data_IF_085726215131
#
_entry.id   IF_085726215131
#
_cell.length_a   1.000
_cell.length_b   1.000
_cell.length_c   1.000
_cell.angle_alpha   90.00
_cell.angle_beta   90.00
_cell.angle_gamma   90.00
#
_symmetry.space_group_name_H-M   'P 1'
#
loop_
_entity.id
_entity.type
_entity.pdbx_description
1 polymer ?
2 non-polymer ?
3 non-polymer ?
4 non-polymer ?
5 non-polymer ?
6 water ?
#
# COMPACT_ATOMS: atom_id res chain seq x y z
N UNK A 3 14.83 18.18 -18.10
CA UNK A 3 16.17 18.54 -17.55
C UNK A 3 16.23 20.00 -16.99
N UNK A 4 15.64 20.95 -17.71
CA UNK A 4 15.43 22.31 -17.20
C UNK A 4 13.92 22.56 -17.16
N UNK A 5 13.47 23.59 -16.42
CA UNK A 5 12.03 23.94 -16.35
C UNK A 5 11.47 24.24 -17.74
N UNK A 6 12.33 24.80 -18.60
CA UNK A 6 12.05 25.06 -20.02
C UNK A 6 11.68 23.78 -20.82
N UNK A 7 12.47 22.70 -20.66
CA UNK A 7 12.23 21.44 -21.39
C UNK A 7 11.15 20.56 -20.73
N UNK A 8 10.84 20.78 -19.46
CA UNK A 8 9.81 20.00 -18.79
C UNK A 8 9.11 20.96 -17.87
N UNK A 9 7.96 21.45 -18.34
CA UNK A 9 7.11 22.41 -17.62
C UNK A 9 6.56 21.87 -16.30
N UNK A 10 6.67 20.57 -16.04
CA UNK A 10 6.27 20.04 -14.75
C UNK A 10 7.36 19.96 -13.71
N UNK A 11 8.58 20.41 -14.03
CA UNK A 11 9.64 20.51 -13.04
C UNK A 11 9.54 21.82 -12.24
N UNK A 12 9.79 21.78 -10.93
CA UNK A 12 9.74 23.03 -10.11
C UNK A 12 11.19 23.60 -10.03
N UNK A 13 11.33 24.94 -9.96
CA UNK A 13 12.69 25.56 -9.89
C UNK A 13 13.37 25.03 -8.62
N UNK A 14 14.62 24.63 -8.77
CA UNK A 14 15.41 24.14 -7.64
C UNK A 14 15.47 25.17 -6.46
N UNK A 15 15.00 24.76 -5.23
CA UNK A 15 15.14 25.77 -4.16
C UNK A 15 16.57 26.07 -3.89
N UNK A 16 16.85 27.30 -3.38
CA UNK A 16 18.23 27.74 -3.23
C UNK A 16 19.05 26.95 -2.16
N UNK A 17 18.41 26.24 -1.20
CA UNK A 17 19.15 25.43 -0.25
C UNK A 17 19.57 24.06 -0.78
N UNK A 18 19.07 23.65 -1.93
CA UNK A 18 19.41 22.31 -2.47
C UNK A 18 20.66 22.38 -3.41
N UNK A 19 21.75 21.68 -3.07
CA UNK A 19 22.86 21.60 -4.03
C UNK A 19 22.52 20.80 -5.28
N UNK A 20 23.05 21.27 -6.40
CA UNK A 20 22.78 20.69 -7.68
C UNK A 20 23.16 19.22 -7.74
N UNK A 21 24.24 18.81 -7.07
CA UNK A 21 24.65 17.37 -7.12
C UNK A 21 23.70 16.41 -6.44
N UNK A 22 22.69 16.95 -5.74
CA UNK A 22 21.71 16.08 -5.08
C UNK A 22 20.42 15.93 -5.94
N UNK A 23 20.41 16.53 -7.10
CA UNK A 23 19.22 16.50 -7.90
C UNK A 23 19.14 15.18 -8.64
N UNK A 24 17.97 14.58 -8.60
CA UNK A 24 17.71 13.38 -9.38
C UNK A 24 16.19 13.40 -9.60
N UNK A 25 15.74 13.72 -10.81
CA UNK A 25 14.34 14.07 -10.99
C UNK A 25 13.39 12.86 -11.14
N UNK A 26 13.32 12.02 -10.13
CA UNK A 26 12.49 10.86 -10.14
C UNK A 26 11.01 11.27 -10.01
N UNK A 27 10.17 10.68 -10.82
CA UNK A 27 8.72 11.00 -10.75
C UNK A 27 7.96 9.81 -10.18
N UNK A 28 7.59 9.87 -8.90
CA UNK A 28 6.97 8.68 -8.23
C UNK A 28 5.63 8.25 -8.88
N UNK A 29 5.04 9.10 -9.70
CA UNK A 29 3.77 8.71 -10.29
C UNK A 29 4.03 8.25 -11.73
N UNK A 30 5.23 8.46 -12.25
CA UNK A 30 5.57 7.90 -13.56
C UNK A 30 7.09 7.70 -13.70
N UNK A 31 7.64 6.68 -13.00
CA UNK A 31 9.09 6.57 -12.98
C UNK A 31 9.55 6.18 -14.38
N UNK A 32 10.66 6.78 -14.85
CA UNK A 32 11.11 6.62 -16.23
C UNK A 32 11.33 5.16 -16.54
N UNK A 33 11.76 4.35 -15.58
CA UNK A 33 11.92 2.92 -15.91
C UNK A 33 10.75 1.96 -15.76
N UNK A 34 9.54 2.48 -15.78
CA UNK A 34 8.39 1.71 -15.36
C UNK A 34 8.16 0.37 -16.11
N UNK A 35 8.48 0.33 -17.39
CA UNK A 35 8.24 -0.87 -18.19
C UNK A 35 9.08 -2.07 -17.74
N UNK A 36 10.13 -1.89 -16.91
CA UNK A 36 10.94 -3.00 -16.46
C UNK A 36 10.23 -3.66 -15.29
N UNK A 37 9.11 -3.06 -14.84
CA UNK A 37 8.47 -3.42 -13.57
C UNK A 37 8.58 -2.27 -12.54
N UNK A 38 7.58 -2.14 -11.69
CA UNK A 38 7.53 -0.98 -10.75
C UNK A 38 8.69 -1.02 -9.68
N UNK A 39 8.89 -2.19 -9.05
CA UNK A 39 9.95 -2.27 -8.04
C UNK A 39 11.31 -1.99 -8.70
N UNK A 40 11.52 -2.56 -9.89
CA UNK A 40 12.73 -2.24 -10.71
C UNK A 40 12.91 -0.77 -11.05
N UNK A 41 11.78 -0.11 -11.34
CA UNK A 41 11.75 1.33 -11.67
C UNK A 41 12.16 2.19 -10.44
N UNK A 42 11.73 1.77 -9.26
CA UNK A 42 12.09 2.43 -8.01
C UNK A 42 13.56 2.21 -7.64
N UNK A 43 14.08 1.03 -7.99
CA UNK A 43 15.41 0.60 -7.53
C UNK A 43 16.52 1.26 -8.30
N UNK A 44 16.20 1.95 -9.38
CA UNK A 44 17.20 2.76 -10.04
C UNK A 44 17.65 3.82 -9.04
N UNK A 45 16.81 4.17 -8.04
CA UNK A 45 17.23 5.10 -6.96
C UNK A 45 18.34 4.53 -6.07
N UNK A 46 18.58 3.22 -6.19
CA UNK A 46 19.63 2.59 -5.42
C UNK A 46 20.87 2.23 -6.24
N UNK A 47 20.91 2.57 -7.54
CA UNK A 47 22.13 2.40 -8.36
C UNK A 47 23.26 3.24 -7.81
N UNK A 48 24.49 2.92 -8.19
CA UNK A 48 25.64 3.53 -7.60
C UNK A 48 25.80 5.03 -7.96
N UNK A 49 25.14 5.50 -9.01
CA UNK A 49 25.23 6.95 -9.36
C UNK A 49 24.34 7.92 -8.49
N UNK A 50 23.48 7.35 -7.64
CA UNK A 50 22.46 8.11 -6.87
C UNK A 50 22.86 8.23 -5.38
N UNK A 51 22.86 9.44 -4.82
CA UNK A 51 23.16 9.63 -3.42
C UNK A 51 22.08 9.05 -2.47
N UNK A 52 22.43 8.89 -1.21
CA UNK A 52 21.49 8.32 -0.26
C UNK A 52 20.21 9.14 -0.13
N UNK A 53 20.39 10.44 -0.29
CA UNK A 53 19.30 11.38 -0.11
C UNK A 53 19.34 12.33 -1.30
N UNK A 54 18.26 12.37 -2.08
CA UNK A 54 18.22 13.14 -3.34
C UNK A 54 17.02 14.08 -3.32
N UNK A 55 17.09 15.16 -4.09
CA UNK A 55 15.97 16.02 -4.35
C UNK A 55 15.46 15.85 -5.77
N UNK A 56 14.17 15.49 -5.87
CA UNK A 56 13.51 15.56 -7.17
C UNK A 56 12.75 16.86 -7.41
N UNK A 57 12.89 17.48 -8.60
CA UNK A 57 12.09 18.64 -8.96
C UNK A 57 10.64 18.27 -9.46
N UNK A 58 10.30 16.97 -9.54
CA UNK A 58 8.97 16.53 -9.95
C UNK A 58 8.00 16.63 -8.80
N UNK A 59 6.71 16.67 -9.16
CA UNK A 59 5.64 16.73 -8.22
C UNK A 59 5.83 17.85 -7.19
N UNK A 60 6.27 19.03 -7.62
CA UNK A 60 6.37 20.26 -6.74
C UNK A 60 7.78 20.40 -6.12
N UNK A 61 8.62 19.37 -6.25
CA UNK A 61 9.92 19.38 -5.59
C UNK A 61 9.92 18.76 -4.19
N UNK A 62 10.71 17.69 -3.99
CA UNK A 62 10.79 17.02 -2.67
C UNK A 62 12.00 16.12 -2.55
N UNK A 63 12.35 15.76 -1.30
CA UNK A 63 13.47 14.87 -1.01
C UNK A 63 12.96 13.46 -1.20
N UNK A 64 13.85 12.55 -1.56
CA UNK A 64 13.61 11.11 -1.43
C UNK A 64 14.77 10.44 -0.67
N UNK A 65 14.49 9.75 0.45
CA UNK A 65 15.57 8.92 1.07
C UNK A 65 15.56 7.61 0.28
N UNK A 66 16.74 7.10 -0.08
CA UNK A 66 16.80 5.94 -0.98
C UNK A 66 17.26 4.61 -0.38
N UNK A 67 17.64 4.61 0.89
CA UNK A 67 18.26 3.48 1.51
C UNK A 67 17.51 3.18 2.79
N UNK A 68 17.40 1.90 3.14
CA UNK A 68 16.63 1.48 4.31
C UNK A 68 16.98 2.21 5.58
N UNK A 69 18.26 2.41 5.83
CA UNK A 69 18.71 3.04 7.10
C UNK A 69 18.16 4.43 7.33
N UNK A 70 18.19 5.25 6.27
CA UNK A 70 17.66 6.61 6.33
C UNK A 70 16.14 6.58 6.39
N UNK A 71 15.52 5.61 5.75
CA UNK A 71 14.00 5.53 5.67
C UNK A 71 13.52 5.18 7.11
N UNK A 72 14.17 4.17 7.67
CA UNK A 72 13.93 3.78 9.04
C UNK A 72 14.22 4.94 10.04
N UNK A 73 15.39 5.57 10.00
CA UNK A 73 15.65 6.72 10.88
C UNK A 73 14.57 7.81 10.80
N UNK A 74 14.15 8.17 9.57
CA UNK A 74 13.22 9.27 9.39
C UNK A 74 11.86 8.90 9.90
N UNK A 75 11.46 7.65 9.67
CA UNK A 75 10.16 7.17 10.20
C UNK A 75 10.15 7.07 11.73
N UNK A 76 11.35 6.85 12.31
CA UNK A 76 11.47 6.84 13.80
C UNK A 76 11.39 8.22 14.42
N UNK A 77 11.95 9.20 13.72
CA UNK A 77 12.14 10.59 14.25
C UNK A 77 10.96 11.46 13.82
N UNK A 78 9.82 11.27 14.51
CA UNK A 78 8.65 12.05 14.16
C UNK A 78 8.79 13.50 14.59
N UNK A 79 9.77 13.81 15.46
CA UNK A 79 9.97 15.19 15.92
C UNK A 79 10.39 16.10 14.77
N UNK A 80 11.26 15.60 13.88
CA UNK A 80 11.68 16.38 12.71
C UNK A 80 10.83 16.03 11.50
N UNK A 81 10.35 14.76 11.42
CA UNK A 81 9.66 14.25 10.21
C UNK A 81 8.18 13.93 10.56
N UNK A 82 7.32 14.91 10.31
CA UNK A 82 5.95 14.85 10.81
C UNK A 82 5.00 14.20 9.81
N UNK A 83 4.02 13.46 10.29
CA UNK A 83 3.01 12.82 9.44
C UNK A 83 1.84 13.74 9.09
N UNK A 84 1.93 15.00 9.49
CA UNK A 84 0.81 15.87 9.26
C UNK A 84 0.56 16.05 7.76
N UNK A 85 1.62 15.99 6.97
CA UNK A 85 1.54 16.09 5.50
C UNK A 85 2.25 14.89 4.90
N UNK A 86 1.61 13.72 4.87
CA UNK A 86 2.41 12.57 4.49
C UNK A 86 2.33 12.10 3.05
N UNK A 87 1.59 12.80 2.20
CA UNK A 87 1.52 12.49 0.76
C UNK A 87 2.15 13.62 -0.07
N UNK A 88 2.80 13.21 -1.14
CA UNK A 88 3.29 14.04 -2.25
C UNK A 88 2.22 13.96 -3.35
N UNK A 89 1.85 15.08 -4.04
CA UNK A 89 2.34 16.46 -3.96
C UNK A 89 1.78 17.15 -2.72
N UNK A 90 2.27 18.37 -2.49
CA UNK A 90 2.00 19.14 -1.28
C UNK A 90 0.50 19.37 -1.04
N UNK A 91 -0.26 19.66 -2.08
CA UNK A 91 -1.73 19.82 -1.96
C UNK A 91 -2.38 18.61 -1.34
N UNK A 92 -1.97 17.43 -1.79
CA UNK A 92 -2.54 16.15 -1.27
C UNK A 92 -2.16 15.95 0.21
N UNK A 93 -0.87 16.07 0.54
CA UNK A 93 -0.41 16.05 1.92
C UNK A 93 -1.18 17.07 2.78
N UNK A 94 -1.39 18.29 2.29
CA UNK A 94 -2.14 19.27 3.10
C UNK A 94 -3.62 18.86 3.35
N UNK A 95 -4.29 18.33 2.34
CA UNK A 95 -5.66 17.86 2.50
C UNK A 95 -5.81 16.55 3.29
N UNK A 96 -4.74 15.76 3.37
CA UNK A 96 -4.80 14.45 4.00
C UNK A 96 -5.06 14.67 5.47
N UNK A 97 -6.18 14.19 5.98
CA UNK A 97 -6.43 14.44 7.40
C UNK A 97 -6.92 13.20 8.15
N UNK A 98 -6.72 12.02 7.55
CA UNK A 98 -7.01 10.73 8.15
C UNK A 98 -6.35 10.53 9.55
N UNK A 99 -7.09 9.86 10.42
CA UNK A 99 -6.70 9.51 11.78
C UNK A 99 -6.55 7.98 11.83
N UNK A 100 -5.46 7.46 12.41
CA UNK A 100 -4.38 8.22 13.12
C UNK A 100 -3.19 8.70 12.26
N UNK A 101 -3.19 8.38 10.98
CA UNK A 101 -2.00 8.53 10.18
C UNK A 101 -1.54 9.95 10.05
N UNK A 102 -2.44 10.96 10.06
CA UNK A 102 -1.99 12.39 10.00
C UNK A 102 -1.52 13.05 11.31
N UNK A 103 -1.47 12.28 12.39
CA UNK A 103 -1.15 12.80 13.73
C UNK A 103 0.21 12.24 14.18
N UNK A 104 1.00 13.06 14.84
CA UNK A 104 2.27 12.61 15.40
C UNK A 104 2.07 12.10 16.81
N UNK A 105 2.94 11.19 17.28
CA UNK A 105 2.87 10.89 18.70
C UNK A 105 3.01 12.16 19.56
N UNK A 106 2.34 12.22 20.71
CA UNK A 106 1.57 11.15 21.34
C UNK A 106 0.08 11.25 21.00
N UNK A 107 -0.31 12.17 20.14
CA UNK A 107 -1.76 12.25 19.92
C UNK A 107 -2.43 11.21 19.04
N UNK A 108 -1.67 10.46 18.21
CA UNK A 108 -2.28 9.35 17.47
C UNK A 108 -2.74 8.19 18.40
N UNK A 109 -2.26 8.16 19.66
CA UNK A 109 -2.36 6.99 20.52
C UNK A 109 -3.73 6.39 20.65
N UNK A 110 -4.67 7.19 21.08
CA UNK A 110 -6.01 6.64 21.37
C UNK A 110 -6.75 6.21 20.10
N UNK A 111 -6.40 6.83 18.99
CA UNK A 111 -7.10 6.52 17.73
C UNK A 111 -6.46 5.27 17.13
N UNK A 112 -5.15 5.13 17.31
CA UNK A 112 -4.49 3.90 16.92
C UNK A 112 -5.10 2.74 17.71
N UNK A 113 -5.41 3.01 18.99
CA UNK A 113 -5.97 1.99 19.88
C UNK A 113 -7.29 1.44 19.33
N UNK A 114 -8.16 2.40 18.97
CA UNK A 114 -9.50 2.13 18.45
C UNK A 114 -9.47 1.50 17.05
N UNK A 115 -8.67 2.04 16.12
CA UNK A 115 -8.49 1.37 14.81
C UNK A 115 -8.02 -0.09 14.96
N UNK A 116 -7.16 -0.38 15.97
CA UNK A 116 -6.65 -1.72 16.14
C UNK A 116 -7.77 -2.68 16.54
N UNK A 117 -8.73 -2.19 17.33
CA UNK A 117 -9.85 -2.99 17.79
C UNK A 117 -10.68 -3.48 16.64
N UNK A 118 -10.72 -2.75 15.53
CA UNK A 118 -11.54 -3.20 14.39
C UNK A 118 -10.88 -3.94 13.21
N UNK A 119 -9.54 -3.84 13.06
CA UNK A 119 -8.84 -4.61 12.02
C UNK A 119 -7.74 -5.52 12.51
N UNK A 120 -7.46 -5.53 13.82
CA UNK A 120 -6.29 -6.26 14.36
C UNK A 120 -6.49 -7.78 14.44
N UNK A 121 -5.55 -8.44 15.11
CA UNK A 121 -5.42 -9.87 15.06
C UNK A 121 -6.64 -10.66 15.49
N UNK A 122 -7.30 -10.30 16.62
CA UNK A 122 -8.56 -11.00 17.05
C UNK A 122 -9.68 -10.91 15.97
N UNK A 123 -9.77 -9.74 15.31
CA UNK A 123 -10.72 -9.58 14.18
C UNK A 123 -10.33 -10.55 13.03
N UNK A 124 -9.05 -10.59 12.68
CA UNK A 124 -8.58 -11.52 11.58
C UNK A 124 -8.88 -12.97 11.95
N UNK A 125 -8.59 -13.36 13.19
CA UNK A 125 -8.87 -14.76 13.55
C UNK A 125 -10.37 -15.01 13.50
N UNK A 126 -11.17 -14.07 13.96
CA UNK A 126 -12.65 -14.32 13.94
C UNK A 126 -13.13 -14.46 12.48
N UNK A 127 -12.43 -13.82 11.56
CA UNK A 127 -12.88 -13.77 10.15
C UNK A 127 -12.17 -14.83 9.28
N UNK A 128 -11.28 -15.62 9.84
CA UNK A 128 -10.49 -16.49 9.00
C UNK A 128 -11.32 -17.49 8.23
N UNK A 129 -12.32 -18.05 8.88
CA UNK A 129 -13.19 -18.99 8.14
C UNK A 129 -13.85 -18.32 6.92
N UNK A 130 -14.33 -17.08 7.10
CA UNK A 130 -14.96 -16.31 6.03
C UNK A 130 -13.96 -15.99 4.89
N UNK A 131 -12.71 -15.73 5.27
CA UNK A 131 -11.66 -15.46 4.30
C UNK A 131 -11.37 -16.76 3.44
N UNK A 132 -11.23 -17.90 4.11
CA UNK A 132 -11.03 -19.19 3.42
C UNK A 132 -12.24 -19.50 2.54
N UNK A 133 -13.45 -19.27 3.08
CA UNK A 133 -14.69 -19.49 2.35
C UNK A 133 -14.72 -18.74 1.02
N UNK A 134 -14.54 -17.41 1.08
CA UNK A 134 -14.48 -16.57 -0.10
C UNK A 134 -13.35 -16.92 -1.10
N UNK A 135 -12.11 -17.16 -0.60
CA UNK A 135 -10.95 -17.54 -1.47
C UNK A 135 -11.29 -18.83 -2.21
N UNK A 136 -11.82 -19.81 -1.47
CA UNK A 136 -12.13 -21.15 -2.04
C UNK A 136 -13.21 -21.04 -3.09
N UNK A 137 -14.25 -20.26 -2.76
CA UNK A 137 -15.38 -20.06 -3.64
C UNK A 137 -14.99 -19.37 -4.92
N UNK A 138 -14.27 -18.23 -4.84
CA UNK A 138 -13.77 -17.56 -6.04
C UNK A 138 -12.85 -18.45 -6.89
N UNK A 139 -11.93 -19.14 -6.25
CA UNK A 139 -10.96 -19.94 -6.96
C UNK A 139 -11.63 -21.17 -7.61
N UNK A 140 -12.50 -21.87 -6.90
CA UNK A 140 -13.28 -22.96 -7.49
C UNK A 140 -14.10 -22.47 -8.71
N UNK A 141 -14.66 -21.29 -8.61
CA UNK A 141 -15.41 -20.73 -9.72
C UNK A 141 -14.51 -20.38 -10.95
N UNK A 142 -13.27 -19.95 -10.74
CA UNK A 142 -12.35 -19.71 -11.88
C UNK A 142 -11.75 -21.03 -12.44
N UNK A 143 -11.49 -22.00 -11.58
CA UNK A 143 -10.68 -23.21 -11.89
C UNK A 143 -11.00 -23.91 -13.21
N UNK A 144 -12.33 -24.20 -13.50
CA UNK A 144 -12.57 -24.96 -14.72
C UNK A 144 -12.42 -24.15 -15.97
N UNK A 145 -12.36 -22.84 -15.86
CA UNK A 145 -12.25 -21.95 -17.03
C UNK A 145 -10.93 -21.89 -17.80
N UNK A 146 -9.83 -22.23 -17.15
CA UNK A 146 -8.50 -22.15 -17.80
C UNK A 146 -8.00 -20.75 -18.09
N UNK A 147 -8.62 -19.72 -17.51
CA UNK A 147 -8.16 -18.35 -17.77
C UNK A 147 -8.80 -17.39 -16.75
N UNK A 148 -8.20 -16.23 -16.49
CA UNK A 148 -8.92 -15.14 -15.78
C UNK A 148 -8.18 -13.86 -16.02
N UNK A 149 -8.82 -12.76 -15.65
CA UNK A 149 -8.21 -11.44 -15.63
C UNK A 149 -8.00 -11.30 -14.16
N UNK A 150 -6.76 -11.51 -13.69
CA UNK A 150 -6.58 -11.70 -12.26
C UNK A 150 -6.97 -10.47 -11.44
N UNK A 151 -6.59 -9.26 -11.89
CA UNK A 151 -6.92 -8.04 -11.10
C UNK A 151 -8.42 -7.95 -10.80
N UNK A 152 -9.26 -8.13 -11.81
CA UNK A 152 -10.66 -8.02 -11.52
C UNK A 152 -11.39 -9.29 -11.12
N UNK A 153 -10.85 -10.50 -11.40
CA UNK A 153 -11.59 -11.76 -11.04
C UNK A 153 -11.27 -12.27 -9.66
N UNK A 154 -10.18 -11.78 -9.09
CA UNK A 154 -9.79 -12.26 -7.78
C UNK A 154 -9.15 -11.15 -6.94
N UNK A 155 -8.09 -10.50 -7.49
CA UNK A 155 -7.25 -9.62 -6.64
C UNK A 155 -8.10 -8.48 -6.04
N UNK A 156 -9.05 -7.95 -6.80
CA UNK A 156 -9.99 -6.96 -6.22
C UNK A 156 -11.12 -7.57 -5.36
N UNK A 157 -11.87 -8.56 -5.93
CA UNK A 157 -13.07 -8.86 -5.18
C UNK A 157 -12.77 -9.58 -3.89
N UNK A 158 -11.66 -10.35 -3.85
CA UNK A 158 -11.33 -11.14 -2.65
C UNK A 158 -11.08 -10.25 -1.38
N UNK A 159 -10.09 -9.35 -1.43
CA UNK A 159 -9.88 -8.50 -0.27
C UNK A 159 -11.03 -7.49 -0.07
N UNK A 160 -11.63 -6.99 -1.15
CA UNK A 160 -12.54 -5.90 -1.00
C UNK A 160 -13.83 -6.48 -0.36
N UNK A 161 -14.28 -7.62 -0.82
CA UNK A 161 -15.52 -8.12 -0.23
C UNK A 161 -15.32 -8.46 1.25
N UNK A 162 -14.12 -8.94 1.63
CA UNK A 162 -13.83 -9.21 3.03
C UNK A 162 -13.94 -7.89 3.82
N UNK A 163 -13.30 -6.87 3.30
CA UNK A 163 -13.40 -5.60 3.93
C UNK A 163 -14.81 -4.99 4.04
N UNK A 164 -15.61 -5.08 2.97
CA UNK A 164 -16.95 -4.51 2.98
C UNK A 164 -17.83 -5.33 3.98
N UNK A 165 -17.58 -6.64 4.04
CA UNK A 165 -18.21 -7.50 5.08
C UNK A 165 -17.87 -7.03 6.49
N UNK A 166 -16.57 -6.80 6.76
CA UNK A 166 -16.12 -6.26 8.03
C UNK A 166 -16.74 -4.88 8.35
N UNK A 167 -16.84 -4.02 7.33
CA UNK A 167 -17.32 -2.68 7.54
C UNK A 167 -18.87 -2.59 7.45
N UNK A 168 -19.52 -3.71 7.14
CA UNK A 168 -20.98 -3.73 6.95
C UNK A 168 -21.47 -2.82 5.84
N UNK A 169 -20.69 -2.71 4.77
CA UNK A 169 -21.07 -1.93 3.60
C UNK A 169 -21.56 -2.84 2.46
N UNK A 170 -22.61 -2.41 1.69
CA UNK A 170 -23.10 -3.24 0.57
C UNK A 170 -22.06 -3.38 -0.54
N UNK A 171 -22.00 -4.57 -1.14
CA UNK A 171 -21.06 -4.84 -2.24
C UNK A 171 -21.35 -4.02 -3.49
N UNK A 172 -22.59 -3.54 -3.68
CA UNK A 172 -22.79 -2.70 -4.86
C UNK A 172 -22.18 -1.30 -4.70
N UNK A 173 -21.62 -0.93 -3.54
CA UNK A 173 -20.93 0.36 -3.45
C UNK A 173 -19.46 0.23 -3.80
N UNK A 174 -18.99 -0.99 -4.09
CA UNK A 174 -17.59 -1.19 -4.36
C UNK A 174 -17.06 -0.34 -5.51
N UNK A 175 -17.69 -0.41 -6.71
CA UNK A 175 -17.11 0.41 -7.80
C UNK A 175 -16.89 1.91 -7.44
N UNK A 176 -17.89 2.49 -6.77
CA UNK A 176 -17.82 3.87 -6.33
C UNK A 176 -16.69 4.12 -5.37
N UNK A 177 -16.53 3.26 -4.37
CA UNK A 177 -15.46 3.49 -3.39
C UNK A 177 -14.06 3.20 -3.93
N UNK A 178 -13.96 2.13 -4.72
CA UNK A 178 -12.70 1.73 -5.30
C UNK A 178 -12.16 2.83 -6.22
N UNK A 179 -13.01 3.39 -7.03
CA UNK A 179 -12.57 4.49 -7.87
C UNK A 179 -11.92 5.60 -7.03
N UNK A 180 -12.56 5.94 -5.90
CA UNK A 180 -12.11 7.08 -5.04
C UNK A 180 -10.79 6.76 -4.34
N UNK A 181 -10.66 5.55 -3.80
CA UNK A 181 -9.44 5.15 -3.10
C UNK A 181 -8.28 5.17 -4.09
N UNK A 182 -8.55 4.67 -5.31
CA UNK A 182 -7.56 4.70 -6.36
C UNK A 182 -7.15 6.09 -6.83
N UNK A 183 -8.07 7.06 -6.83
CA UNK A 183 -7.66 8.46 -7.18
C UNK A 183 -6.70 9.02 -6.11
N UNK A 184 -6.79 8.54 -4.87
CA UNK A 184 -5.90 9.01 -3.82
C UNK A 184 -4.43 8.54 -3.89
N UNK A 185 -4.25 7.30 -4.28
CA UNK A 185 -2.95 6.64 -4.37
C UNK A 185 -2.36 6.70 -5.77
N UNK A 186 -3.19 6.58 -6.80
CA UNK A 186 -2.67 6.58 -8.21
C UNK A 186 -3.50 7.54 -9.06
N UNK A 187 -3.47 8.85 -8.76
CA UNK A 187 -4.44 9.73 -9.43
C UNK A 187 -4.24 9.68 -10.95
N UNK A 188 -5.32 9.61 -11.71
CA UNK A 188 -5.24 9.73 -13.17
C UNK A 188 -5.13 11.19 -13.62
N UNK A 189 -5.27 12.14 -12.69
CA UNK A 189 -5.13 13.56 -12.99
C UNK A 189 -6.47 14.23 -13.12
N UNK A 190 -7.57 13.50 -13.07
CA UNK A 190 -8.91 14.12 -13.19
C UNK A 190 -9.57 14.39 -11.85
N UNK A 191 -8.91 14.00 -10.76
CA UNK A 191 -9.49 14.33 -9.45
C UNK A 191 -8.36 14.55 -8.44
N UNK A 192 -8.32 15.70 -7.78
CA UNK A 192 -7.34 15.99 -6.76
C UNK A 192 -7.58 15.08 -5.56
N UNK A 193 -6.57 14.93 -4.72
CA UNK A 193 -6.79 14.21 -3.48
C UNK A 193 -7.95 14.81 -2.64
N UNK A 194 -7.94 16.12 -2.38
CA UNK A 194 -9.06 16.76 -1.70
C UNK A 194 -10.45 16.40 -2.23
N UNK A 195 -10.57 16.29 -3.55
CA UNK A 195 -11.90 15.99 -4.12
C UNK A 195 -12.22 14.55 -3.84
N UNK A 196 -11.21 13.68 -3.97
CA UNK A 196 -11.51 12.26 -3.73
C UNK A 196 -11.85 12.05 -2.24
N UNK A 197 -11.18 12.77 -1.35
CA UNK A 197 -11.48 12.63 0.07
C UNK A 197 -12.90 13.17 0.40
N UNK A 198 -13.22 14.33 -0.16
CA UNK A 198 -14.54 14.94 0.05
C UNK A 198 -15.65 14.00 -0.42
N UNK A 199 -15.42 13.28 -1.52
CA UNK A 199 -16.43 12.35 -2.03
C UNK A 199 -16.52 11.12 -1.10
N UNK A 200 -15.37 10.55 -0.67
CA UNK A 200 -15.35 9.48 0.37
C UNK A 200 -16.06 9.91 1.67
N UNK A 201 -15.75 11.14 2.14
CA UNK A 201 -16.43 11.69 3.32
C UNK A 201 -17.94 11.90 3.12
N UNK A 202 -18.40 12.30 1.95
CA UNK A 202 -19.85 12.45 1.71
C UNK A 202 -20.59 11.10 1.76
N UNK A 203 -19.92 10.06 1.29
CA UNK A 203 -20.42 8.69 1.41
C UNK A 203 -20.50 8.28 2.86
N UNK A 204 -19.42 8.51 3.61
CA UNK A 204 -19.35 8.01 4.98
C UNK A 204 -20.22 8.75 6.00
N UNK A 205 -20.37 10.05 5.83
CA UNK A 205 -21.07 10.87 6.82
C UNK A 205 -22.51 10.39 7.12
N UNK A 206 -23.35 10.15 6.08
CA UNK A 206 -24.68 9.68 6.47
C UNK A 206 -24.66 8.28 7.13
N UNK A 207 -23.76 7.41 6.71
CA UNK A 207 -23.66 6.07 7.31
C UNK A 207 -23.27 6.13 8.80
N UNK A 208 -22.33 7.02 9.11
CA UNK A 208 -21.82 7.15 10.47
C UNK A 208 -22.96 7.70 11.35
N UNK A 209 -23.76 8.60 10.78
CA UNK A 209 -24.89 9.13 11.61
C UNK A 209 -25.87 8.03 11.95
N UNK A 210 -26.34 7.34 10.92
CA UNK A 210 -27.19 6.14 11.07
C UNK A 210 -26.66 5.21 12.17
N UNK A 211 -25.34 4.98 12.16
CA UNK A 211 -24.75 3.93 13.00
C UNK A 211 -24.41 4.37 14.43
N UNK A 212 -24.42 5.69 14.63
CA UNK A 212 -24.42 6.26 15.98
C UNK A 212 -25.83 6.27 16.56
N UNK A 213 -26.83 6.38 15.70
CA UNK A 213 -28.24 6.19 16.17
C UNK A 213 -28.63 4.75 16.39
N UNK A 214 -28.29 3.85 15.46
CA UNK A 214 -28.68 2.45 15.56
C UNK A 214 -27.45 1.59 15.23
N UNK A 215 -26.53 1.40 16.20
CA UNK A 215 -25.24 0.69 15.87
C UNK A 215 -25.50 -0.77 15.49
N UNK A 216 -24.60 -1.35 14.68
CA UNK A 216 -24.51 -2.79 14.44
C UNK A 216 -23.28 -3.34 15.08
N UNK A 217 -22.83 -4.50 14.62
CA UNK A 217 -21.62 -5.09 15.15
C UNK A 217 -20.39 -4.86 14.22
N UNK A 218 -20.63 -4.23 13.06
CA UNK A 218 -19.61 -3.88 12.01
C UNK A 218 -18.54 -2.88 12.40
N UNK A 219 -17.39 -2.86 11.69
CA UNK A 219 -16.28 -1.97 12.05
C UNK A 219 -16.74 -0.49 12.14
N UNK A 220 -17.64 -0.06 11.25
CA UNK A 220 -17.98 1.34 11.25
C UNK A 220 -18.78 1.69 12.52
N UNK A 221 -19.69 0.80 12.95
CA UNK A 221 -20.46 1.06 14.17
C UNK A 221 -19.52 1.04 15.39
N UNK A 222 -18.51 0.15 15.40
CA UNK A 222 -17.56 0.11 16.55
C UNK A 222 -16.77 1.43 16.66
N UNK A 223 -16.25 1.90 15.52
CA UNK A 223 -15.50 3.14 15.49
C UNK A 223 -16.33 4.34 15.91
N UNK A 224 -17.54 4.44 15.35
CA UNK A 224 -18.35 5.64 15.45
C UNK A 224 -18.91 5.84 16.86
N UNK A 225 -18.82 4.78 17.65
CA UNK A 225 -19.35 4.71 18.96
C UNK A 225 -18.24 4.45 19.96
N UNK A 226 -16.98 4.60 19.54
CA UNK A 226 -15.84 4.44 20.47
C UNK A 226 -15.65 5.64 21.42
N UNK A 227 -14.80 5.46 22.43
CA UNK A 227 -14.28 6.54 23.28
C UNK A 227 -12.83 6.74 22.99
N UNK A 228 -12.46 8.01 22.87
CA UNK A 228 -11.09 8.39 22.72
C UNK A 228 -10.86 9.61 23.64
N UNK A 229 -9.68 9.69 24.22
CA UNK A 229 -9.25 10.92 24.95
C UNK A 229 -10.22 11.32 26.06
N UNK A 230 -10.86 10.33 26.68
CA UNK A 230 -11.78 10.60 27.78
C UNK A 230 -13.18 11.01 27.41
N UNK A 231 -13.57 10.86 26.13
CA UNK A 231 -14.87 11.36 25.69
C UNK A 231 -15.39 10.49 24.52
N UNK A 232 -16.66 10.64 24.14
CA UNK A 232 -17.11 9.91 22.95
C UNK A 232 -16.38 10.46 21.68
N UNK A 233 -16.07 9.58 20.73
CA UNK A 233 -15.49 10.05 19.49
C UNK A 233 -16.59 10.90 18.83
N UNK A 234 -16.22 11.93 18.07
CA UNK A 234 -17.19 12.72 17.37
C UNK A 234 -17.47 12.04 16.05
N UNK A 235 -18.52 12.48 15.37
CA UNK A 235 -18.84 11.97 14.02
C UNK A 235 -17.71 12.28 13.06
N UNK A 236 -17.10 13.46 13.25
CA UNK A 236 -16.04 13.89 12.32
C UNK A 236 -14.78 13.10 12.54
N UNK A 237 -14.48 12.78 13.77
CA UNK A 237 -13.27 11.97 13.99
C UNK A 237 -13.44 10.55 13.40
N UNK A 238 -14.64 10.01 13.60
CA UNK A 238 -14.97 8.63 13.16
C UNK A 238 -14.88 8.63 11.64
N UNK A 239 -15.31 9.73 11.03
CA UNK A 239 -15.23 9.87 9.59
C UNK A 239 -13.78 9.84 9.09
N UNK A 240 -12.91 10.61 9.74
CA UNK A 240 -11.44 10.65 9.39
C UNK A 240 -10.71 9.30 9.61
N UNK A 241 -11.13 8.53 10.64
CA UNK A 241 -10.69 7.14 10.80
C UNK A 241 -11.25 6.19 9.74
N UNK A 242 -12.57 6.24 9.46
CA UNK A 242 -13.17 5.30 8.48
C UNK A 242 -12.65 5.51 7.05
N UNK A 243 -12.40 6.75 6.71
CA UNK A 243 -11.80 7.08 5.41
C UNK A 243 -10.52 6.28 5.23
N UNK A 244 -9.63 6.36 6.23
CA UNK A 244 -8.37 5.57 6.20
C UNK A 244 -8.64 4.07 6.11
N UNK A 245 -9.57 3.56 6.93
CA UNK A 245 -9.89 2.14 6.86
C UNK A 245 -10.28 1.68 5.46
N UNK A 246 -11.15 2.45 4.79
CA UNK A 246 -11.54 2.15 3.43
C UNK A 246 -10.34 2.08 2.47
N UNK A 247 -9.47 3.07 2.58
CA UNK A 247 -8.31 3.07 1.69
C UNK A 247 -7.41 1.85 1.91
N UNK A 248 -7.09 1.51 3.17
CA UNK A 248 -6.35 0.25 3.46
C UNK A 248 -7.12 -1.01 3.00
N UNK A 249 -8.43 -1.06 3.22
CA UNK A 249 -9.21 -2.22 2.76
C UNK A 249 -9.26 -2.34 1.22
N UNK A 250 -9.38 -1.23 0.52
CA UNK A 250 -9.65 -1.37 -0.94
C UNK A 250 -8.41 -1.24 -1.85
N UNK A 251 -7.27 -0.80 -1.32
CA UNK A 251 -6.14 -0.51 -2.19
C UNK A 251 -4.75 -0.93 -1.69
N UNK A 252 -4.69 -2.01 -0.95
CA UNK A 252 -3.37 -2.44 -0.50
C UNK A 252 -3.21 -3.88 -0.99
N UNK A 253 -3.81 -4.83 -0.26
CA UNK A 253 -3.66 -6.25 -0.57
C UNK A 253 -4.09 -6.50 -2.00
N UNK A 254 -5.10 -5.77 -2.44
CA UNK A 254 -5.59 -5.86 -3.80
C UNK A 254 -4.44 -5.77 -4.83
N UNK A 255 -3.57 -4.78 -4.66
CA UNK A 255 -2.44 -4.59 -5.57
C UNK A 255 -1.40 -5.62 -5.26
N UNK A 256 -1.14 -5.87 -3.98
CA UNK A 256 -0.03 -6.84 -3.70
C UNK A 256 -0.23 -8.27 -4.32
N UNK A 257 -1.46 -8.78 -4.22
CA UNK A 257 -1.80 -10.11 -4.73
C UNK A 257 -1.47 -10.25 -6.24
N UNK A 258 -1.69 -9.18 -7.02
CA UNK A 258 -1.32 -9.22 -8.46
C UNK A 258 0.20 -9.33 -8.70
N UNK A 259 1.00 -8.57 -7.97
CA UNK A 259 2.46 -8.70 -8.12
C UNK A 259 2.91 -10.12 -7.82
N UNK A 260 2.41 -10.64 -6.71
CA UNK A 260 2.76 -11.98 -6.31
C UNK A 260 2.35 -13.06 -7.29
N UNK A 261 1.12 -12.95 -7.81
CA UNK A 261 0.59 -13.99 -8.72
C UNK A 261 1.23 -13.87 -10.08
N UNK A 262 1.53 -12.64 -10.47
CA UNK A 262 2.33 -12.42 -11.69
C UNK A 262 3.68 -13.10 -11.54
N UNK A 263 4.38 -12.85 -10.45
CA UNK A 263 5.66 -13.58 -10.18
C UNK A 263 5.53 -15.10 -10.24
N UNK A 264 4.50 -15.64 -9.60
CA UNK A 264 4.32 -17.08 -9.58
C UNK A 264 3.99 -17.67 -10.97
N UNK A 265 3.21 -16.93 -11.77
CA UNK A 265 2.93 -17.29 -13.12
C UNK A 265 4.21 -17.31 -13.91
N UNK A 266 5.06 -16.33 -13.69
CA UNK A 266 6.38 -16.22 -14.41
C UNK A 266 7.50 -17.15 -13.83
N UNK A 267 7.25 -17.82 -12.71
CA UNK A 267 8.35 -18.64 -12.11
C UNK A 267 7.95 -20.04 -11.64
N UNK A 268 7.91 -21.03 -12.58
CA UNK A 268 7.42 -22.39 -12.27
C UNK A 268 8.17 -23.03 -11.09
N UNK A 269 9.45 -22.67 -10.94
CA UNK A 269 10.30 -23.22 -9.89
C UNK A 269 9.87 -22.80 -8.52
N UNK A 270 9.52 -21.52 -8.39
CA UNK A 270 8.96 -21.05 -7.13
C UNK A 270 7.62 -21.67 -6.82
N UNK A 271 6.75 -21.79 -7.85
CA UNK A 271 5.46 -22.49 -7.66
C UNK A 271 5.70 -23.89 -7.16
N UNK A 272 6.63 -24.58 -7.81
CA UNK A 272 6.86 -26.01 -7.54
C UNK A 272 7.32 -26.17 -6.14
N UNK A 273 8.12 -25.22 -5.67
CA UNK A 273 8.61 -25.30 -4.31
C UNK A 273 7.46 -25.14 -3.29
N UNK A 274 6.45 -24.34 -3.62
CA UNK A 274 5.32 -24.20 -2.68
C UNK A 274 4.32 -25.36 -2.82
N UNK A 275 4.15 -25.87 -4.03
CA UNK A 275 3.34 -27.08 -4.24
C UNK A 275 3.93 -28.22 -3.43
N UNK A 276 5.23 -28.50 -3.63
CA UNK A 276 5.88 -29.58 -2.88
C UNK A 276 6.02 -29.38 -1.39
N UNK A 277 6.11 -28.14 -0.92
CA UNK A 277 6.23 -27.87 0.52
C UNK A 277 5.28 -26.76 1.07
N UNK A 278 3.97 -27.07 1.16
CA UNK A 278 2.93 -26.08 1.41
C UNK A 278 3.22 -25.31 2.67
N UNK A 279 3.90 -25.99 3.60
CA UNK A 279 4.30 -25.46 4.89
C UNK A 279 5.23 -24.26 4.79
N UNK A 280 5.93 -24.13 3.66
CA UNK A 280 6.74 -22.96 3.35
C UNK A 280 5.94 -21.69 2.95
N UNK A 281 4.61 -21.81 2.82
CA UNK A 281 3.78 -20.68 2.33
C UNK A 281 3.89 -19.42 3.21
N UNK A 282 3.80 -19.54 4.56
CA UNK A 282 3.96 -18.32 5.29
C UNK A 282 5.32 -17.62 5.10
N UNK A 283 6.41 -18.36 5.07
CA UNK A 283 7.76 -17.69 4.90
C UNK A 283 7.92 -17.17 3.51
N UNK A 284 7.39 -17.91 2.53
CA UNK A 284 7.35 -17.42 1.17
C UNK A 284 6.57 -16.13 1.08
N UNK A 285 5.43 -16.01 1.78
CA UNK A 285 4.63 -14.76 1.73
C UNK A 285 5.40 -13.54 2.17
N UNK A 286 6.23 -13.72 3.22
CA UNK A 286 7.03 -12.66 3.75
C UNK A 286 8.10 -12.21 2.75
N UNK A 287 8.78 -13.17 2.13
CA UNK A 287 9.74 -12.88 1.07
C UNK A 287 9.05 -12.15 -0.12
N UNK A 288 7.84 -12.56 -0.50
CA UNK A 288 7.13 -11.81 -1.53
C UNK A 288 6.77 -10.38 -1.12
N UNK A 289 6.50 -10.21 0.18
CA UNK A 289 6.09 -8.92 0.79
C UNK A 289 7.29 -8.01 0.73
N UNK A 290 8.49 -8.59 0.76
CA UNK A 290 9.72 -7.84 0.59
C UNK A 290 10.00 -7.50 -0.88
N UNK A 291 10.10 -8.52 -1.72
CA UNK A 291 10.50 -8.30 -3.09
C UNK A 291 9.43 -7.48 -3.86
N UNK A 292 8.13 -7.63 -3.49
CA UNK A 292 7.03 -6.96 -4.25
C UNK A 292 6.33 -5.94 -3.38
N UNK A 293 7.08 -5.42 -2.42
CA UNK A 293 6.70 -4.21 -1.64
C UNK A 293 6.20 -3.09 -2.56
N UNK A 294 5.28 -2.26 -2.10
CA UNK A 294 4.53 -1.41 -3.05
C UNK A 294 4.07 -0.01 -2.55
N UNK A 295 4.45 0.32 -1.32
CA UNK A 295 3.98 1.59 -0.73
C UNK A 295 5.10 2.58 -0.67
N UNK A 296 4.78 3.84 -1.00
CA UNK A 296 5.65 4.95 -0.76
C UNK A 296 4.91 6.21 -0.25
N UNK A 297 4.86 6.46 1.05
CA UNK A 297 4.44 7.82 1.45
C UNK A 297 5.65 8.52 2.15
N UNK A 298 5.41 9.53 2.98
CA UNK A 298 6.54 10.32 3.46
C UNK A 298 6.09 11.16 4.60
N UNK A 299 6.88 12.22 4.79
CA UNK A 299 6.69 13.11 5.93
C UNK A 299 7.02 14.53 5.57
N UNK A 300 6.73 15.46 6.48
CA UNK A 300 7.10 16.89 6.25
C UNK A 300 7.98 17.42 7.40
N UNK A 301 8.96 18.27 7.05
CA UNK A 301 9.96 18.80 7.95
C UNK A 301 9.34 19.83 8.89
N UNK A 302 9.59 19.62 10.18
CA UNK A 302 8.98 20.50 11.21
C UNK A 302 9.90 21.66 11.52
N UNK A 303 11.16 21.58 11.06
CA UNK A 303 12.18 22.60 11.36
C UNK A 303 13.35 22.34 10.41
N UNK A 304 14.23 23.33 10.23
CA UNK A 304 15.48 23.07 9.51
C UNK A 304 16.20 21.94 10.26
N UNK A 305 16.97 21.11 9.55
CA UNK A 305 17.50 19.90 10.13
C UNK A 305 18.54 19.32 9.19
N UNK A 306 19.76 19.15 9.69
CA UNK A 306 20.79 18.56 8.89
C UNK A 306 20.75 17.05 9.11
N UNK A 307 20.47 16.27 8.04
CA UNK A 307 20.25 14.81 8.16
C UNK A 307 21.22 14.13 7.20
N UNK A 308 22.11 13.32 7.74
CA UNK A 308 23.14 12.73 6.95
C UNK A 308 23.91 13.68 6.10
N UNK A 309 24.31 14.83 6.66
CA UNK A 309 25.11 15.79 5.87
C UNK A 309 24.31 16.64 4.89
N UNK A 310 22.99 16.63 4.99
CA UNK A 310 22.15 17.31 3.98
C UNK A 310 21.27 18.27 4.78
N UNK A 311 21.30 19.52 4.37
CA UNK A 311 20.50 20.53 5.03
C UNK A 311 19.04 20.42 4.57
N UNK A 312 18.12 20.07 5.45
CA UNK A 312 16.71 20.04 5.16
C UNK A 312 16.08 21.32 5.74
N UNK A 313 15.11 21.89 5.04
CA UNK A 313 14.48 23.10 5.55
C UNK A 313 13.06 22.77 6.02
N UNK A 314 12.56 23.56 6.99
CA UNK A 314 11.20 23.44 7.52
C UNK A 314 10.21 23.57 6.39
N UNK A 315 9.26 22.64 6.32
CA UNK A 315 8.27 22.69 5.27
C UNK A 315 8.66 21.90 4.03
N UNK A 316 9.94 21.51 3.94
CA UNK A 316 10.42 20.58 2.86
C UNK A 316 9.68 19.24 3.03
N UNK A 317 9.20 18.64 1.93
CA UNK A 317 8.57 17.29 2.00
C UNK A 317 9.64 16.26 1.72
N UNK A 318 9.54 15.13 2.40
CA UNK A 318 10.42 13.99 2.19
C UNK A 318 9.64 12.67 1.98
N UNK A 319 9.85 12.08 0.80
CA UNK A 319 9.27 10.80 0.46
C UNK A 319 10.17 9.74 1.10
N UNK A 320 9.58 8.83 1.86
CA UNK A 320 10.36 7.80 2.53
C UNK A 320 9.85 6.39 2.05
N UNK A 321 10.30 5.94 0.85
CA UNK A 321 9.63 4.80 0.19
C UNK A 321 9.77 3.48 0.98
N UNK A 322 8.68 3.11 1.69
CA UNK A 322 8.62 1.81 2.40
C UNK A 322 9.07 0.68 1.51
N UNK A 323 8.71 0.74 0.23
CA UNK A 323 9.09 -0.25 -0.76
C UNK A 323 10.64 -0.40 -0.84
N UNK A 324 11.39 0.65 -0.57
CA UNK A 324 12.83 0.57 -0.88
C UNK A 324 13.66 -0.10 0.19
N UNK A 325 13.22 -0.09 1.44
CA UNK A 325 14.14 -0.65 2.50
C UNK A 325 14.59 -2.10 2.19
N UNK A 326 13.62 -2.95 1.87
CA UNK A 326 13.92 -4.35 1.60
C UNK A 326 14.54 -4.66 0.24
N UNK A 327 14.51 -3.69 -0.68
CA UNK A 327 15.16 -3.83 -1.97
C UNK A 327 16.64 -3.35 -1.84
N UNK A 328 16.98 -2.79 -0.67
CA UNK A 328 18.31 -2.22 -0.42
C UNK A 328 19.27 -3.38 -0.22
N UNK A 329 20.34 -3.42 -1.01
CA UNK A 329 21.27 -4.55 -0.99
C UNK A 329 21.99 -4.61 0.35
N UNK A 330 21.97 -3.49 1.09
CA UNK A 330 22.54 -3.43 2.46
C UNK A 330 21.63 -4.12 3.50
N UNK A 331 20.35 -4.31 3.17
CA UNK A 331 19.42 -5.07 4.04
C UNK A 331 19.30 -6.55 3.63
N UNK A 332 19.46 -6.80 2.35
CA UNK A 332 19.24 -8.17 1.82
C UNK A 332 20.18 -8.40 0.65
N UNK A 333 20.99 -9.47 0.67
CA UNK A 333 21.87 -9.78 -0.47
C UNK A 333 21.02 -10.14 -1.72
N UNK A 334 21.50 -9.79 -2.91
CA UNK A 334 20.84 -10.09 -4.18
C UNK A 334 19.34 -9.81 -4.03
N UNK A 335 19.01 -8.53 -3.73
CA UNK A 335 17.64 -8.21 -3.28
C UNK A 335 16.52 -8.41 -4.33
N UNK A 336 16.87 -8.41 -5.63
CA UNK A 336 15.88 -8.59 -6.67
C UNK A 336 15.54 -10.04 -6.91
N UNK A 337 16.31 -10.96 -6.26
CA UNK A 337 16.05 -12.42 -6.28
C UNK A 337 15.17 -12.83 -5.14
N UNK A 338 14.23 -13.72 -5.45
CA UNK A 338 13.23 -14.19 -4.51
C UNK A 338 13.74 -15.49 -3.94
N UNK A 339 13.93 -15.57 -2.63
CA UNK A 339 14.43 -16.80 -2.03
C UNK A 339 13.62 -16.99 -0.78
N UNK A 340 12.79 -18.02 -0.82
CA UNK A 340 11.84 -18.25 0.24
C UNK A 340 12.53 -18.73 1.52
N UNK A 341 13.80 -19.12 1.42
CA UNK A 341 14.54 -19.60 2.60
C UNK A 341 15.47 -18.56 3.22
N UNK A 342 15.45 -17.28 2.78
CA UNK A 342 16.21 -16.22 3.47
C UNK A 342 16.11 -16.28 5.00
N UNK A 343 17.24 -16.24 5.68
CA UNK A 343 17.22 -16.38 7.13
C UNK A 343 16.50 -15.18 7.73
N UNK A 344 16.75 -14.02 7.13
CA UNK A 344 16.11 -12.78 7.64
C UNK A 344 15.56 -11.95 6.45
N UNK A 345 14.24 -11.91 6.35
CA UNK A 345 13.56 -11.11 5.31
C UNK A 345 13.41 -9.68 5.83
N UNK A 346 14.37 -8.84 5.54
CA UNK A 346 14.38 -7.49 6.14
C UNK A 346 13.61 -6.55 5.22
N UNK A 347 12.60 -5.86 5.74
CA UNK A 347 11.75 -5.03 4.89
C UNK A 347 11.08 -3.99 5.72
N UNK A 348 10.50 -2.97 5.09
CA UNK A 348 9.64 -2.10 5.88
C UNK A 348 8.34 -1.96 5.11
N UNK A 349 7.86 -3.08 4.63
CA UNK A 349 6.71 -3.10 3.71
C UNK A 349 5.45 -2.57 4.34
N UNK A 350 5.30 -2.81 5.67
CA UNK A 350 4.16 -2.36 6.47
C UNK A 350 4.43 -1.07 7.24
N UNK A 351 5.47 -0.34 6.82
CA UNK A 351 5.85 0.92 7.47
C UNK A 351 6.81 0.64 8.65
N UNK A 352 6.93 1.61 9.54
CA UNK A 352 8.02 1.65 10.51
C UNK A 352 7.76 2.77 11.48
N UNK A 353 8.00 2.48 12.76
CA UNK A 353 7.72 3.45 13.84
C UNK A 353 6.25 3.45 14.26
N UNK A 354 5.80 4.63 14.65
CA UNK A 354 4.61 4.79 15.39
C UNK A 354 3.31 4.55 14.58
N UNK A 355 3.39 4.69 13.25
CA UNK A 355 2.31 4.42 12.33
C UNK A 355 2.41 3.04 11.70
N UNK A 356 3.27 2.20 12.24
CA UNK A 356 3.36 0.81 11.69
C UNK A 356 1.96 0.25 11.39
N UNK A 357 1.83 -0.43 10.25
CA UNK A 357 0.52 -0.89 9.72
C UNK A 357 -0.35 -1.65 10.74
N UNK A 358 -1.57 -1.21 10.95
CA UNK A 358 -2.51 -2.02 11.76
C UNK A 358 -3.22 -3.17 11.02
N UNK A 359 -3.33 -3.07 9.73
CA UNK A 359 -3.97 -4.13 8.98
C UNK A 359 -3.05 -5.22 8.48
N UNK A 360 -1.79 -5.20 8.92
CA UNK A 360 -0.84 -6.18 8.39
C UNK A 360 -1.21 -7.66 8.62
N UNK A 361 -1.82 -7.97 9.77
CA UNK A 361 -2.32 -9.31 10.07
C UNK A 361 -3.48 -9.75 9.16
N UNK A 362 -4.39 -8.85 8.90
CA UNK A 362 -5.42 -9.10 7.84
C UNK A 362 -4.74 -9.36 6.47
N UNK A 363 -3.81 -8.48 6.10
CA UNK A 363 -3.06 -8.66 4.86
C UNK A 363 -2.33 -10.02 4.77
N UNK A 364 -1.62 -10.42 5.83
CA UNK A 364 -0.87 -11.71 5.76
C UNK A 364 -1.84 -12.91 5.62
N UNK A 365 -2.93 -12.89 6.39
CA UNK A 365 -3.90 -14.00 6.31
C UNK A 365 -4.44 -14.06 4.89
N UNK A 366 -4.83 -12.91 4.36
CA UNK A 366 -5.37 -12.91 2.97
C UNK A 366 -4.40 -13.46 1.94
N UNK A 367 -3.12 -13.06 2.05
CA UNK A 367 -2.06 -13.54 1.14
C UNK A 367 -1.83 -15.03 1.32
N UNK A 368 -1.72 -15.44 2.59
CA UNK A 368 -1.40 -16.81 2.86
C UNK A 368 -2.53 -17.71 2.39
N UNK A 369 -3.76 -17.35 2.72
CA UNK A 369 -4.93 -18.12 2.32
C UNK A 369 -5.00 -18.11 0.78
N UNK A 370 -4.74 -16.96 0.17
CA UNK A 370 -4.80 -16.96 -1.31
C UNK A 370 -3.81 -17.95 -1.93
N UNK A 371 -2.55 -17.84 -1.54
CA UNK A 371 -1.53 -18.77 -2.02
C UNK A 371 -1.84 -20.24 -1.76
N UNK A 372 -2.17 -20.62 -0.52
CA UNK A 372 -2.48 -22.02 -0.25
C UNK A 372 -3.66 -22.51 -1.12
N UNK A 373 -4.76 -21.77 -1.16
CA UNK A 373 -5.91 -22.25 -1.91
C UNK A 373 -5.70 -22.23 -3.45
N UNK A 374 -5.02 -21.21 -3.97
CA UNK A 374 -4.73 -21.17 -5.39
C UNK A 374 -3.85 -22.32 -5.79
N UNK A 375 -2.73 -22.49 -5.08
CA UNK A 375 -1.75 -23.52 -5.48
C UNK A 375 -2.27 -24.93 -5.30
N UNK A 376 -3.26 -25.13 -4.41
CA UNK A 376 -3.94 -26.45 -4.29
C UNK A 376 -4.87 -26.81 -5.45
N UNK A 377 -5.65 -25.84 -5.91
CA UNK A 377 -6.63 -26.04 -6.97
C UNK A 377 -6.06 -25.81 -8.38
N UNK A 378 -5.19 -24.81 -8.55
CA UNK A 378 -4.67 -24.43 -9.86
C UNK A 378 -3.11 -24.28 -9.71
N UNK A 379 -2.40 -25.41 -9.57
CA UNK A 379 -0.95 -25.42 -9.27
C UNK A 379 -0.12 -24.94 -10.48
N UNK A 380 -0.74 -24.95 -11.67
CA UNK A 380 -0.03 -24.75 -12.91
C UNK A 380 -0.74 -23.70 -13.76
N UNK A 381 -0.12 -22.54 -13.91
CA UNK A 381 -0.74 -21.50 -14.69
C UNK A 381 0.37 -20.64 -15.25
N UNK A 382 0.01 -19.73 -16.13
CA UNK A 382 1.02 -18.89 -16.70
C UNK A 382 0.42 -17.58 -17.24
N UNK A 383 1.28 -16.64 -17.64
CA UNK A 383 0.78 -15.44 -18.26
C UNK A 383 0.13 -15.76 -19.59
N UNK A 384 -1.01 -15.13 -19.95
CA UNK A 384 -1.60 -15.29 -21.32
C UNK A 384 -0.54 -15.05 -22.41
N UNK A 385 -0.42 -15.97 -23.37
CA UNK A 385 0.73 -15.90 -24.27
C UNK A 385 0.68 -14.60 -25.07
N UNK A 386 1.84 -13.98 -25.29
CA UNK A 386 1.87 -12.66 -25.91
C UNK A 386 1.51 -11.49 -24.99
N UNK A 387 0.93 -11.72 -23.81
CA UNK A 387 0.65 -10.58 -22.90
C UNK A 387 1.95 -10.02 -22.27
N UNK A 388 2.10 -8.70 -22.30
CA UNK A 388 3.21 -8.05 -21.61
C UNK A 388 2.66 -7.22 -20.47
N UNK A 389 3.03 -7.57 -19.25
CA UNK A 389 2.42 -7.02 -18.05
C UNK A 389 2.95 -5.60 -17.80
N UNK A 390 2.03 -4.66 -17.64
CA UNK A 390 2.36 -3.28 -17.25
C UNK A 390 1.95 -3.00 -15.80
N UNK A 391 2.85 -2.32 -15.09
CA UNK A 391 2.59 -1.83 -13.73
C UNK A 391 2.26 -0.33 -13.70
N UNK A 392 1.83 0.14 -12.54
CA UNK A 392 1.51 1.56 -12.36
C UNK A 392 2.07 1.96 -11.02
N UNK A 393 2.32 3.26 -10.85
CA UNK A 393 3.16 3.73 -9.79
C UNK A 393 2.47 4.88 -9.09
N UNK A 394 2.62 4.90 -7.77
CA UNK A 394 2.10 6.01 -6.97
C UNK A 394 2.37 5.77 -5.51
N UNK A 395 1.52 6.31 -4.67
CA UNK A 395 1.59 6.04 -3.23
C UNK A 395 1.50 4.53 -2.94
N UNK A 396 0.59 3.89 -3.64
CA UNK A 396 0.56 2.42 -3.61
C UNK A 396 0.67 2.02 -5.09
N UNK A 397 1.65 1.17 -5.39
CA UNK A 397 1.83 0.76 -6.79
C UNK A 397 0.97 -0.47 -7.12
N UNK A 398 0.77 -0.74 -8.39
CA UNK A 398 -0.21 -1.75 -8.82
C UNK A 398 0.13 -2.37 -10.16
N UNK A 399 -0.76 -3.27 -10.59
CA UNK A 399 -0.57 -4.00 -11.82
C UNK A 399 -1.78 -3.62 -12.69
N UNK A 400 -1.55 -3.15 -13.91
CA UNK A 400 -2.71 -2.73 -14.73
C UNK A 400 -3.66 -3.86 -15.13
N UNK A 401 -3.09 -5.01 -15.50
CA UNK A 401 -3.91 -6.15 -15.93
C UNK A 401 -3.05 -7.40 -15.79
N UNK A 402 -3.66 -8.52 -15.41
CA UNK A 402 -2.88 -9.75 -15.25
C UNK A 402 -3.66 -10.92 -15.84
N UNK A 403 -3.66 -11.03 -17.17
CA UNK A 403 -4.36 -12.15 -17.86
C UNK A 403 -3.62 -13.47 -17.66
N UNK A 404 -4.24 -14.40 -16.94
CA UNK A 404 -3.58 -15.69 -16.66
C UNK A 404 -4.24 -16.83 -17.44
N UNK A 405 -3.51 -17.90 -17.70
CA UNK A 405 -4.10 -19.06 -18.37
C UNK A 405 -3.59 -20.36 -17.75
N UNK A 406 -4.43 -21.39 -17.82
CA UNK A 406 -4.00 -22.73 -17.45
C UNK A 406 -4.82 -23.76 -18.19
N UNK A 407 -4.33 -24.99 -18.20
CA UNK A 407 -5.09 -26.09 -18.74
C UNK A 407 -5.97 -26.61 -17.59
N UNK A 408 -7.29 -26.58 -17.78
CA UNK A 408 -8.21 -27.04 -16.72
C UNK A 408 -7.96 -28.46 -16.31
N UNK A 409 -7.49 -29.30 -17.23
CA UNK A 409 -7.18 -30.68 -16.92
C UNK A 409 -6.15 -30.77 -15.79
N UNK A 410 -5.32 -29.74 -15.62
CA UNK A 410 -4.26 -29.84 -14.61
C UNK A 410 -4.75 -29.43 -13.22
N UNK A 411 -6.05 -29.10 -13.09
CA UNK A 411 -6.53 -28.48 -11.88
C UNK A 411 -7.11 -29.54 -10.95
N UNK A 412 -7.28 -29.19 -9.69
CA UNK A 412 -7.59 -30.21 -8.63
C UNK A 412 -8.64 -29.75 -7.67
N UNK A 413 -9.33 -30.71 -7.05
CA UNK A 413 -10.32 -30.40 -6.01
C UNK A 413 -9.86 -30.93 -4.69
X LIG B 1 -0.50 2.00 8.05
X LIG B 1 1.20 -0.69 4.28
X LIG B 1 -2.84 -3.45 4.51
X LIG B 1 -4.87 -0.22 7.75
X LIG B 1 0.33 1.49 6.98
X LIG B 1 1.66 2.06 6.67
X LIG B 1 2.18 1.26 5.56
X LIG B 1 1.09 0.29 5.31
X LIG B 1 3.45 1.41 4.79
X LIG B 1 2.32 3.23 7.38
X LIG B 1 2.12 4.51 6.56
X LIG B 1 2.74 5.76 7.21
X LIG B 1 3.64 5.59 8.06
X LIG B 1 2.33 6.92 6.87
X LIG B 1 0.22 -1.75 4.03
X LIG B 1 0.46 -2.78 3.00
X LIG B 1 -0.76 -3.60 3.11
X LIG B 1 -1.52 -2.94 4.15
X LIG B 1 1.67 -2.79 2.13
X LIG B 1 -1.22 -4.79 2.35
X LIG B 1 -0.31 -5.58 1.73
X LIG B 1 -3.82 -2.74 5.34
X LIG B 1 -5.19 -3.25 5.49
X LIG B 1 -5.78 -2.29 6.41
X LIG B 1 -4.72 -1.29 6.76
X LIG B 1 -5.78 -4.48 4.85
X LIG B 1 -7.13 -2.31 6.98
X LIG B 1 -8.19 -2.85 6.42
X LIG B 1 -3.73 0.59 8.14
X LIG B 1 -4.00 1.67 9.09
X LIG B 1 -2.70 2.34 9.21
X LIG B 1 -1.86 1.61 8.27
X LIG B 1 -5.25 1.95 9.80
X LIG B 1 -2.36 3.57 10.03
X LIG B 1 -1.69 3.11 11.32
X LIG B 1 -1.37 4.38 12.10
X LIG B 1 -1.37 5.51 11.57
X LIG B 1 -1.15 4.30 13.27
X LIG B 1 -0.10 0.48 6.07
X LIG B 1 -0.96 -1.82 4.65
X LIG B 1 -3.48 -1.51 6.07
X LIG B 1 -2.46 0.61 7.58
X LIG B 1 -1.59 -0.78 6.32
X LIG C 1 -2.67 -2.07 21.14
X LIG C 1 -2.64 -0.66 21.00
X LIG C 1 -2.15 -0.12 19.78
X LIG C 1 -1.76 -0.96 18.71
X LIG C 1 -1.80 -2.36 18.87
X LIG C 1 -2.25 -2.90 20.10
X LIG C 1 -2.32 -4.27 20.26
X LIG C 1 -1.93 -5.10 19.20
X LIG C 1 -1.98 -6.50 19.38
X LIG C 1 -2.44 -7.06 20.56
X LIG C 1 -2.83 -6.21 21.62
X LIG C 1 -2.76 -4.82 21.47
X LIG C 1 -3.14 -4.02 22.53
X LIG C 1 -3.10 -2.65 22.36
X LIG C 1 -1.46 -4.58 17.98
X LIG C 1 -1.40 -3.20 17.82
X LIG C 1 -3.47 0.14 21.78
X LIG C 1 -4.18 -0.41 22.79
X LIG C 1 -3.60 -1.08 23.64
X LIG C 1 -5.68 -0.26 22.87
X LIG D 1 -2.34 4.36 2.93
X LIG D 1 -2.43 5.50 3.92
X LIG D 1 -2.96 6.62 3.76
X LIG D 1 -1.83 5.03 5.25
X LIG D 1 -1.44 3.61 4.80
X LIG D 1 -2.68 2.79 4.66
X LIG D 1 -3.43 3.42 3.45
X LIG D 1 -1.07 3.71 3.33
X LIG D 1 0.18 4.61 3.05
X LIG D 1 -0.89 2.33 2.63
X LIG D 1 -2.49 4.68 1.43
X LIG E 1 -2.62 17.51 6.38
X LIG F 1 23.63 -7.89 3.48
#
# INVERSE_FOLDING_TARGET
ATETIQSNANLAPLPPHVPEHLVFDFDMYNPSNLSAGVQEAWAVLQESNVPDLVWTRSNGGHWIATRGQLIREAYEDYRHFSSESPFIPREAGEAYDFIPTSMDPPEQRQFRCLANQVVGMPVVDKLENRIQELASSLIESLRPQGQCNFTEDYAEPFPIRIFMLLAGLPEEDIPHLKYLTDQMTRPDGSMTFAEAKEALYDYLIPIIEQRRQKPGTDAISIVANGQVNGRPITSDEAKRMCGLLLVGGLDTVVNFLSFSMEFLAKSPEHRQELIERPERIPAASEELLRRFSLVADGRILTSDYEFHGVQLKKGDQILLPQMLSGLDERENAAPMHVDFSRQKVSHTTFGHGSHLCLGQHLARREIIVTLKEWLTRIPDFSIAPGAQIQHKSGIVSGVQALPLVWDPATTKA
HEM CHA CHB CHC CHD C1A C2A C3A C4A CMA CAA CBA CGA O1A O2A C1B C2B C3B C4B CMB CAB CBB C1C C2C C3C C4C CMC CAC CBC C1D C2D C3D C4D CMD CAD CBD CGD O1D O2D NA NB NC ND FE
1T4 C1 C2 C3 C4 C5 C6 C7 C8 C9 C10 C11 C12 C13 C14 C15 C16 N1 C17 O18 C19
CAM C1 C2 O C3 C4 C5 C6 C7 C8 C9 C10
K K
K K
#
